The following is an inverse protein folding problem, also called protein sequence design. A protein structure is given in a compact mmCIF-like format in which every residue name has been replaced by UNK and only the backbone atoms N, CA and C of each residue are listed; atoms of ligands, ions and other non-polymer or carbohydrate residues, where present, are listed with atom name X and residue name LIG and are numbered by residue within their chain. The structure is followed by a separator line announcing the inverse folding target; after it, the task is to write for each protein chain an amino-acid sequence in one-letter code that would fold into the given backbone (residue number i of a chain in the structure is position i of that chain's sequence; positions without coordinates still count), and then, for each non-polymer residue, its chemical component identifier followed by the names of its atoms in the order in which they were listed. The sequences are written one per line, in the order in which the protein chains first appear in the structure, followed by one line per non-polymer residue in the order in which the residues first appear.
data_IF_811188555099
#
_entry.id   IF_811188555099
#
_cell.length_a   1.000
_cell.length_b   1.000
_cell.length_c   1.000
_cell.angle_alpha   90.00
_cell.angle_beta   90.00
_cell.angle_gamma   90.00
#
_symmetry.space_group_name_H-M   'P 1'
#
loop_
_entity.id
_entity.type
_entity.pdbx_description
1 polymer ?
#
# COMPACT_ATOMS: atom_id res chain seq x y z
N UNK A 1 10.90 -10.15 -9.38
CA UNK A 1 9.44 -8.93 -9.88
C UNK A 1 8.12 -9.80 -9.27
N UNK A 2 7.75 -10.99 -9.06
CA UNK A 2 6.90 -11.88 -8.38
C UNK A 2 6.55 -11.54 -6.80
N UNK A 3 7.72 -11.45 -6.32
CA UNK A 3 7.48 -11.40 -4.84
C UNK A 3 6.93 -10.01 -4.12
N UNK A 4 7.52 -9.00 -5.23
CA UNK A 4 6.88 -7.66 -5.03
C UNK A 4 5.61 -7.80 -5.28
N UNK A 5 4.96 -8.47 -6.26
CA UNK A 5 3.73 -7.93 -6.89
C UNK A 5 2.84 -8.77 -5.82
N UNK A 6 3.17 -10.02 -5.20
CA UNK A 6 2.88 -10.69 -3.75
C UNK A 6 2.39 -9.98 -2.89
N UNK A 7 3.45 -9.01 -2.45
CA UNK A 7 3.70 -8.12 -1.41
C UNK A 7 2.74 -7.10 -1.48
N UNK A 8 2.37 -6.58 -2.60
CA UNK A 8 1.29 -5.73 -3.38
C UNK A 8 0.13 -5.85 -2.83
N UNK A 9 -0.35 -7.31 -3.27
CA UNK A 9 -1.47 -7.66 -3.61
C UNK A 9 -2.08 -7.73 -2.41
N UNK A 10 -1.01 -8.09 -1.25
CA UNK A 10 -1.34 -8.84 0.20
C UNK A 10 -1.56 -7.00 1.66
N UNK A 11 -1.05 -5.83 0.81
CA UNK A 11 -1.17 -4.33 1.27
C UNK A 11 -2.56 -4.32 0.85
N UNK A 12 -2.85 -4.27 -1.01
CA UNK A 12 -3.94 -4.01 -0.87
C UNK A 12 -5.25 -4.60 -0.59
N UNK A 13 -4.86 -5.55 -0.10
CA UNK A 13 -6.07 -6.61 0.05
C UNK A 13 -6.48 -6.51 2.17
N UNK A 14 -5.20 -5.72 3.09
CA UNK A 14 -5.49 -5.33 4.00
C UNK A 14 -5.87 -3.95 4.29
N UNK A 15 -5.45 -2.96 3.08
CA UNK A 15 -6.34 -1.76 2.74
C UNK A 15 -7.56 -1.71 2.66
N UNK A 16 -7.96 -2.21 1.98
CA UNK A 16 -9.52 -2.48 1.97
C UNK A 16 -10.29 -3.21 3.36
N UNK A 17 -9.67 -3.69 3.82
CA UNK A 17 -9.92 -4.22 5.28
C UNK A 17 -9.96 -3.27 6.09
N UNK A 18 -8.96 -1.88 6.59
CA UNK A 18 -8.98 -1.05 6.93
C UNK A 18 -9.97 0.03 6.59
N UNK A 19 -9.87 0.11 5.53
CA UNK A 19 -11.01 0.77 4.92
C UNK A 19 -12.59 1.26 5.29
N UNK A 20 -12.56 -0.05 5.25
CA UNK A 20 -13.67 -0.74 5.98
C UNK A 20 -14.22 -0.47 8.01
N UNK A 21 -13.38 -0.88 8.05
CA UNK A 21 -13.11 -0.97 9.38
C UNK A 21 -12.58 0.41 10.39
N UNK A 22 -11.89 1.12 9.80
CA UNK A 22 -11.69 2.46 10.38
C UNK A 22 -11.89 3.25 9.49
N UNK A 23 -12.34 4.67 10.36
CA UNK A 23 -12.51 6.28 10.12
C UNK A 23 -11.03 6.61 8.75
N UNK A 24 -11.65 7.69 7.82
CA UNK A 24 -10.70 7.71 7.06
C UNK A 24 -9.24 8.51 7.37
N UNK A 25 -9.33 9.43 8.44
CA UNK A 25 -8.00 9.75 9.34
C UNK A 25 -7.46 8.77 10.10
N UNK A 26 -7.52 7.51 10.02
CA UNK A 26 -7.12 6.65 11.25
C UNK A 26 -5.33 6.36 10.78
N UNK A 27 -4.27 6.83 11.35
CA UNK A 27 -3.15 6.42 11.23
C UNK A 27 -2.64 5.38 10.53
N UNK A 28 -3.72 3.78 10.59
CA UNK A 28 -3.22 3.11 10.31
C UNK A 28 -3.57 2.92 8.81
N UNK A 29 -4.13 3.71 7.95
CA UNK A 29 -4.42 3.75 6.70
C UNK A 29 -3.39 4.54 5.78
N UNK A 30 -3.00 5.96 6.67
CA UNK A 30 -1.62 6.05 6.29
C UNK A 30 -0.38 5.32 6.65
N UNK A 31 -0.45 4.37 7.40
CA UNK A 31 0.39 3.19 7.31
C UNK A 31 0.96 2.33 6.08
N UNK A 32 -0.27 2.17 5.48
CA UNK A 32 -0.71 0.64 4.60
C UNK A 32 -0.55 1.89 3.34
N UNK A 33 -0.47 3.05 3.12
CA UNK A 33 -0.07 4.03 2.04
C UNK A 33 0.81 3.73 1.85
N UNK A 34 2.00 4.08 3.04
CA UNK A 34 3.56 4.30 2.93
C UNK A 34 4.36 2.89 2.59
N UNK A 35 3.70 1.88 3.65
CA UNK A 35 4.25 0.42 2.88
C UNK A 35 3.85 -0.11 1.07
N UNK A 36 2.61 0.22 0.49
CA UNK A 36 2.65 0.33 -0.88
C UNK A 36 3.65 1.52 -1.66
N UNK A 37 3.63 2.39 -1.49
CA UNK A 37 4.54 3.54 -1.87
C UNK A 37 6.32 3.07 -1.99
N UNK A 38 6.69 2.41 -0.85
CA UNK A 38 8.16 1.96 -0.22
C UNK A 38 8.19 0.42 -1.44
N UNK A 39 7.00 -0.18 -1.41
CA UNK A 39 7.29 -1.97 -2.37
C UNK A 39 7.64 -1.22 -4.11
N UNK A 40 7.00 0.11 -4.19
CA UNK A 40 6.45 0.89 -5.91
C UNK A 40 7.72 1.37 -5.85
N UNK A 41 8.41 2.01 -5.08
CA UNK A 41 9.55 2.54 -4.87
C UNK A 41 11.09 1.77 -5.14
N UNK A 42 10.54 0.11 -4.12
CA UNK A 42 11.53 -0.67 -4.85
C UNK A 42 11.54 -1.57 -5.51
N UNK A 43 10.39 -1.67 -6.51
CA UNK A 43 10.33 -1.71 -8.25
C UNK A 43 10.91 -1.04 -8.88
N UNK A 44 11.23 0.44 -9.06
CA UNK A 44 11.41 1.13 -9.43
C UNK A 44 10.36 1.93 -10.18
N UNK A 45 9.10 2.02 -9.46
CA UNK A 45 7.92 2.55 -9.97
C UNK A 45 7.20 3.57 -9.41
N UNK A 46 8.22 4.79 -9.50
CA UNK A 46 8.28 5.54 -8.81
C UNK A 46 7.08 6.50 -8.77
N UNK A 47 6.29 6.63 -10.40
CA UNK A 47 5.53 7.04 -10.14
C UNK A 47 4.00 6.89 -9.38
N UNK A 48 4.11 5.46 -9.24
CA UNK A 48 2.93 4.61 -8.48
C UNK A 48 3.36 4.73 -7.27
N UNK A 49 4.56 4.74 -6.98
CA UNK A 49 4.82 4.95 -5.48
C UNK A 49 4.22 6.20 -4.46
N UNK A 50 4.32 7.60 -5.60
CA UNK A 50 4.25 8.93 -5.71
C UNK A 50 2.26 8.95 -5.63
N UNK A 51 1.11 8.42 -6.38
CA UNK A 51 0.28 8.04 -6.48
C UNK A 51 -0.39 7.44 -4.74
N UNK A 52 0.37 6.52 -3.92
CA UNK A 52 -0.51 5.65 -3.48
C UNK A 52 0.01 6.28 -2.26
#
# INVERSE_FOLDING_TARGET
MGEYSKALSSLERSLEIRKIALPPNHPDLAASYNNIASVYDNMGEYSKALSS
#
